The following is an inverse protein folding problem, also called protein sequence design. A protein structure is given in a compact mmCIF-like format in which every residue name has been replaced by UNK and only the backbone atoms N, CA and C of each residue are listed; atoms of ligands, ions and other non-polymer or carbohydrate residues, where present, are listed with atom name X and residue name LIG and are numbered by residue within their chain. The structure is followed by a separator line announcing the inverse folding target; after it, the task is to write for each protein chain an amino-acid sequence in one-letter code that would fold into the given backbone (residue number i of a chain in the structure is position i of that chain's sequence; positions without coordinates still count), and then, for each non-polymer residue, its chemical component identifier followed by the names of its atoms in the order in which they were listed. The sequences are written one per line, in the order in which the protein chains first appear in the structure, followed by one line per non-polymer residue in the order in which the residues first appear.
data_IF_317026954599
#
_entry.id   IF_317026954599
#
_cell.length_a   1.000
_cell.length_b   1.000
_cell.length_c   1.000
_cell.angle_alpha   90.00
_cell.angle_beta   90.00
_cell.angle_gamma   90.00
#
_symmetry.space_group_name_H-M   'P 1'
#
loop_
_entity.id
_entity.type
_entity.pdbx_description
1 polymer ?
#
# COMPACT_ATOMS: atom_id res chain seq x y z
N UNK A 1 2.39 -22.99 -32.63
CA UNK A 1 2.11 -22.77 -30.88
C UNK A 1 3.35 -21.35 -30.67
N UNK A 2 2.54 -20.51 -30.62
CA UNK A 2 3.92 -19.11 -30.41
C UNK A 2 3.67 -18.74 -29.00
N UNK A 3 4.89 -19.30 -27.89
CA UNK A 3 5.19 -18.75 -26.73
C UNK A 3 5.42 -17.67 -26.68
N UNK A 4 4.86 -16.81 -26.53
CA UNK A 4 5.05 -14.92 -26.32
C UNK A 4 5.80 -15.34 -24.90
N UNK A 5 7.01 -14.85 -24.49
CA UNK A 5 7.46 -14.88 -23.40
C UNK A 5 7.02 -13.28 -23.25
N UNK A 6 5.99 -13.09 -22.76
CA UNK A 6 5.80 -12.01 -21.82
C UNK A 6 5.01 -12.45 -20.47
N UNK A 7 5.91 -12.56 -19.32
CA UNK A 7 5.97 -11.40 -18.36
C UNK A 7 6.94 -11.98 -17.03
N UNK A 8 8.17 -11.03 -17.03
CA UNK A 8 8.82 -10.56 -15.70
C UNK A 8 9.17 -9.52 -16.24
N UNK A 9 9.49 -8.95 -17.09
CA UNK A 9 9.90 -7.41 -17.26
C UNK A 9 8.85 -6.44 -16.47
N UNK A 10 7.61 -6.82 -16.52
CA UNK A 10 6.65 -5.98 -16.49
C UNK A 10 6.25 -5.97 -14.85
N UNK A 11 6.86 -7.31 -14.10
CA UNK A 11 6.32 -7.26 -12.87
C UNK A 11 7.28 -7.33 -12.31
N UNK A 12 8.63 -6.78 -12.08
CA UNK A 12 9.94 -6.31 -11.86
C UNK A 12 9.32 -4.64 -11.95
N UNK A 13 8.77 -3.63 -12.83
CA UNK A 13 8.66 -2.70 -13.51
C UNK A 13 7.70 -2.45 -12.22
N UNK A 14 7.00 -3.20 -12.03
CA UNK A 14 5.50 -2.78 -11.40
C UNK A 14 6.32 -3.06 -9.61
N UNK A 15 6.83 -3.61 -9.58
CA UNK A 15 7.51 -3.63 -7.81
C UNK A 15 8.27 -3.04 -7.92
N UNK A 16 9.11 -2.35 -8.40
CA UNK A 16 9.66 -0.84 -8.63
C UNK A 16 9.24 -0.24 -8.34
N UNK A 17 8.10 0.16 -8.99
CA UNK A 17 6.74 1.34 -8.63
C UNK A 17 5.95 1.43 -7.45
N UNK A 18 5.68 0.07 -6.82
CA UNK A 18 5.51 -0.11 -5.61
C UNK A 18 6.17 -0.03 -4.70
N UNK A 19 7.73 -0.12 -4.57
CA UNK A 19 8.58 0.78 -3.82
C UNK A 19 8.68 1.87 -3.72
N UNK A 20 9.20 2.31 -4.98
CA UNK A 20 8.90 4.32 -5.11
C UNK A 20 7.49 4.91 -4.74
N UNK A 21 6.50 4.31 -4.65
CA UNK A 21 5.48 5.15 -3.98
C UNK A 21 5.52 4.76 -2.42
N UNK A 22 5.91 3.35 -1.96
CA UNK A 22 6.01 3.40 -0.67
C UNK A 22 7.36 4.11 -0.01
N UNK A 23 8.10 4.85 -0.90
CA UNK A 23 9.22 5.71 -0.19
C UNK A 23 8.30 7.53 -0.18
N UNK A 24 7.49 7.78 -0.99
CA UNK A 24 6.74 8.91 -1.45
C UNK A 24 5.65 9.24 0.00
N UNK A 25 5.14 7.57 0.58
CA UNK A 25 4.42 7.48 1.35
C UNK A 25 5.37 7.85 2.92
N UNK A 26 6.12 6.55 3.37
CA UNK A 26 7.15 7.05 3.98
C UNK A 26 7.42 8.30 4.30
N UNK A 27 8.17 8.94 3.65
CA UNK A 27 8.49 10.66 3.37
C UNK A 27 7.38 11.80 3.92
N UNK A 28 6.45 11.27 3.46
CA UNK A 28 5.01 12.15 3.69
C UNK A 28 4.89 11.48 5.38
N UNK A 29 5.02 10.48 6.07
CA UNK A 29 4.74 10.39 7.34
C UNK A 29 5.67 11.19 7.55
N UNK A 30 7.24 11.06 7.59
CA UNK A 30 8.01 11.60 8.39
C UNK A 30 8.39 12.85 8.79
N UNK A 31 7.82 13.68 7.51
CA UNK A 31 7.23 15.28 7.36
C UNK A 31 6.29 15.54 8.41
N UNK A 32 5.52 15.15 8.26
CA UNK A 32 4.17 15.33 9.11
C UNK A 32 4.57 15.10 10.58
N UNK A 33 5.36 14.01 11.25
CA UNK A 33 5.92 13.56 12.24
C UNK A 33 6.93 15.36 12.91
N UNK A 34 7.56 15.64 12.29
CA UNK A 34 8.35 16.67 12.22
C UNK A 34 7.41 17.69 12.29
N UNK A 35 6.53 17.91 11.51
CA UNK A 35 5.27 19.15 11.98
C UNK A 35 4.81 19.05 13.08
N UNK A 36 4.81 17.92 14.16
CA UNK A 36 4.13 17.76 14.93
C UNK A 36 2.61 17.28 15.13
N UNK A 37 2.19 16.52 14.12
CA UNK A 37 1.49 15.59 13.81
C UNK A 37 0.91 14.28 14.71
N UNK A 38 0.16 13.99 15.08
CA UNK A 38 -0.05 12.57 15.89
C UNK A 38 0.07 11.53 14.85
N UNK A 39 0.99 10.35 15.10
CA UNK A 39 0.81 9.61 14.13
C UNK A 39 -0.38 8.64 13.67
N UNK A 40 -1.38 8.77 15.08
CA UNK A 40 -2.50 7.94 14.77
C UNK A 40 -3.24 8.55 13.94
N UNK A 41 -3.29 10.03 13.81
CA UNK A 41 -4.24 10.84 12.83
C UNK A 41 -3.53 10.89 11.47
N UNK A 42 -2.30 10.75 11.45
CA UNK A 42 -1.55 10.74 9.50
C UNK A 42 -2.21 9.73 9.30
N UNK A 43 -2.21 8.27 10.11
CA UNK A 43 -2.49 7.15 9.37
C UNK A 43 -3.75 6.71 9.33
N UNK A 44 -5.03 7.64 9.94
CA UNK A 44 -6.64 7.17 9.74
C UNK A 44 -6.35 8.08 8.21
N UNK A 45 -6.06 8.94 8.16
CA UNK A 45 -5.89 10.11 7.01
C UNK A 45 -5.51 9.64 5.62
N UNK A 46 -4.23 8.92 5.76
CA UNK A 46 -3.66 7.91 5.06
C UNK A 46 -4.71 7.02 4.36
N UNK A 47 -5.05 6.04 5.55
CA UNK A 47 -6.29 5.14 5.42
C UNK A 47 -7.68 5.57 3.93
N UNK A 48 -8.19 6.84 4.69
CA UNK A 48 -8.97 7.10 3.77
C UNK A 48 -8.61 8.04 2.45
N UNK A 49 -7.79 8.50 2.63
CA UNK A 49 -7.44 8.80 1.17
C UNK A 49 -7.06 7.66 0.02
N UNK A 50 -6.41 6.87 0.47
CA UNK A 50 -6.00 5.86 0.05
C UNK A 50 -7.58 4.79 -0.93
N UNK A 51 -8.55 4.71 0.68
CA UNK A 51 -9.85 3.99 -0.05
C UNK A 51 -10.62 5.23 -0.72
N UNK A 52 -10.35 6.63 -0.76
CA UNK A 52 -10.79 7.31 -1.65
C UNK A 52 -10.48 7.37 -3.21
N UNK A 53 -9.36 7.16 -3.82
CA UNK A 53 -8.51 7.18 -4.77
C UNK A 53 -9.10 5.22 -5.54
N UNK A 54 -8.78 4.23 -4.19
CA UNK A 54 -9.47 2.94 -4.77
C UNK A 54 -10.79 2.74 -5.26
N UNK A 55 -11.91 3.77 -4.66
CA UNK A 55 -13.39 3.82 -5.24
C UNK A 55 -13.19 4.18 -6.28
N UNK A 56 -12.35 5.85 -6.78
CA UNK A 56 -12.64 6.52 -7.56
C UNK A 56 -12.12 5.49 -8.71
N UNK A 57 -11.38 4.60 -8.67
CA UNK A 57 -10.52 4.17 -9.64
C UNK A 57 -11.04 2.61 -9.83
N UNK A 58 -12.06 1.75 -9.17
CA UNK A 58 -12.07 0.73 -9.25
C UNK A 58 -13.61 0.60 -8.83
N UNK A 59 -14.53 1.62 -8.44
CA UNK A 59 -15.65 1.32 -7.86
C UNK A 59 -15.95 0.90 -6.02
N UNK A 60 -16.92 1.54 -5.49
CA UNK A 60 -17.35 1.05 -4.12
C UNK A 60 -17.38 -0.80 -3.86
N UNK A 61 -18.26 -1.76 -4.60
CA UNK A 61 -17.70 -3.49 -5.02
C UNK A 61 -16.70 -3.76 -4.09
N UNK A 62 -15.56 -3.50 -5.13
CA UNK A 62 -14.49 -3.84 -5.58
C UNK A 62 -13.71 -3.26 -4.37
N UNK A 63 -13.67 -2.22 -3.90
CA UNK A 63 -12.91 -1.69 -2.62
C UNK A 63 -13.54 -2.26 -1.45
N UNK A 64 -14.91 -2.53 -1.25
CA UNK A 64 -15.15 -3.09 -0.23
C UNK A 64 -15.00 -4.85 -0.43
N UNK A 65 -14.97 -5.31 -1.61
CA UNK A 65 -14.30 -6.88 -1.75
C UNK A 65 -12.87 -6.89 -0.68
N UNK A 66 -11.97 -6.10 -1.41
CA UNK A 66 -10.56 -5.68 -0.47
C UNK A 66 -10.44 -5.70 0.95
N UNK A 67 -11.55 -4.63 1.02
CA UNK A 67 -11.32 -4.22 2.85
C UNK A 67 -11.92 -5.52 3.53
N UNK A 68 -12.80 -6.59 2.98
CA UNK A 68 -13.18 -7.35 3.63
C UNK A 68 -11.86 -8.57 4.20
N UNK A 69 -10.77 -8.78 3.20
CA UNK A 69 -9.85 -9.42 3.30
C UNK A 69 -8.37 -8.85 4.22
N UNK A 70 -8.66 -7.46 4.47
CA UNK A 70 -7.82 -6.60 5.40
C UNK A 70 -7.76 -7.31 7.00
N UNK A 71 -9.07 -7.48 7.35
CA UNK A 71 -8.89 -8.16 8.65
C UNK A 71 -7.41 -9.88 8.84
N UNK A 72 -8.38 -10.56 8.18
CA UNK A 72 -7.60 -11.30 7.65
C UNK A 72 -5.97 -11.32 7.43
N UNK A 73 -5.64 -10.36 6.37
CA UNK A 73 -3.70 -10.38 6.64
C UNK A 73 -3.38 -9.85 7.26
N UNK A 74 -4.45 -8.82 8.56
CA UNK A 74 -3.63 -8.25 9.60
C UNK A 74 -3.08 -9.65 10.75
N UNK A 75 -4.43 -10.28 10.57
CA UNK A 75 -4.04 -11.32 11.76
C UNK A 75 -3.48 -12.37 11.73
N UNK A 76 -2.91 -12.53 9.88
CA UNK A 76 -2.05 -13.25 9.54
C UNK A 76 -0.50 -12.07 9.56
N UNK A 77 0.22 -11.47 10.08
CA UNK A 77 1.00 -10.19 10.33
C UNK A 77 1.99 -9.98 9.12
N UNK A 78 0.72 -9.95 7.87
CA UNK A 78 1.55 -9.05 7.02
C UNK A 78 2.05 -7.79 6.62
N UNK A 79 1.62 -7.14 8.09
CA UNK A 79 1.73 -5.86 8.52
C UNK A 79 2.84 -5.80 9.32
N UNK A 80 3.12 -7.18 10.24
CA UNK A 80 4.05 -6.92 10.71
C UNK A 80 5.54 -7.12 10.69
N UNK A 81 6.27 -5.85 10.05
CA UNK A 81 7.59 -5.95 9.69
C UNK A 81 8.22 -5.77 11.09
N UNK A 82 9.30 -7.41 10.83
CA UNK A 82 10.24 -7.47 11.95
C UNK A 82 11.02 -7.17 11.26
N UNK A 83 11.99 -5.93 11.96
CA UNK A 83 13.11 -5.43 11.87
C UNK A 83 14.15 -6.38 12.48
N UNK A 84 13.89 -7.30 12.55
CA UNK A 84 15.44 -8.48 13.09
C UNK A 84 16.19 -8.93 12.25
N UNK A 85 16.72 -8.58 11.23
CA UNK A 85 17.49 -8.84 10.14
C UNK A 85 18.49 -8.05 9.72
N UNK A 86 19.18 -7.09 10.46
CA UNK A 86 20.43 -6.72 10.60
C UNK A 86 20.95 -5.74 11.46
#
# INVERSE_FOLDING_TARGET
MYISPATPARSAEAEDQRHAAMGYVSEAFAEARLDGLDIDCIAQAAIFASFVEMVATYGEEATATFADRLAERVRAGEFTVDRSSH
#
